data_IF_331539559224
#
_entry.id   IF_331539559224
#
_cell.length_a   1.000
_cell.length_b   1.000
_cell.length_c   1.000
_cell.angle_alpha   90.00
_cell.angle_beta   90.00
_cell.angle_gamma   90.00
#
_symmetry.space_group_name_H-M   'P 1'
#
loop_
_entity.id
_entity.type
_entity.pdbx_description
1 polymer ?
#
# COMPACT_ATOMS: atom_id res chain seq x y z
N UNK A 1 13.27 -64.74 -65.35
CA UNK A 1 11.42 -63.83 -64.67
C UNK A 1 11.57 -63.63 -63.27
N UNK A 2 11.94 -63.31 -62.79
CA UNK A 2 11.81 -62.83 -61.43
C UNK A 2 11.19 -62.03 -60.60
N UNK A 3 10.08 -62.47 -59.75
CA UNK A 3 9.35 -61.68 -59.04
C UNK A 3 9.76 -60.38 -58.50
N UNK A 4 9.16 -59.34 -58.52
CA UNK A 4 9.42 -58.12 -57.77
C UNK A 4 8.65 -57.95 -56.56
N UNK A 5 9.37 -57.77 -55.45
CA UNK A 5 8.78 -57.57 -53.93
C UNK A 5 8.15 -56.21 -53.73
N UNK A 6 6.82 -56.18 -53.53
CA UNK A 6 6.51 -54.78 -52.99
C UNK A 6 6.54 -55.09 -51.47
N UNK A 7 7.27 -53.77 -50.99
CA UNK A 7 7.58 -53.22 -49.81
C UNK A 7 6.35 -52.30 -49.01
N UNK A 8 6.08 -53.24 -48.19
CA UNK A 8 4.91 -52.21 -47.21
C UNK A 8 4.96 -50.94 -46.55
N UNK A 9 4.70 -50.27 -47.23
CA UNK A 9 4.72 -48.51 -46.92
C UNK A 9 4.25 -48.62 -45.29
N UNK A 10 5.11 -48.47 -44.43
CA UNK A 10 4.17 -48.35 -42.66
C UNK A 10 3.55 -46.54 -42.41
N UNK A 11 2.27 -46.70 -42.21
CA UNK A 11 1.87 -45.32 -41.94
C UNK A 11 2.44 -45.29 -40.38
N UNK A 12 3.28 -43.84 -40.50
CA UNK A 12 3.41 -43.22 -38.66
C UNK A 12 2.56 -42.55 -39.04
N UNK A 13 1.81 -43.18 -37.46
CA UNK A 13 0.78 -42.46 -37.00
C UNK A 13 1.28 -40.81 -36.14
N UNK A 14 1.55 -39.76 -36.51
CA UNK A 14 1.48 -38.94 -35.38
C UNK A 14 0.60 -38.64 -34.59
N UNK A 15 0.85 -38.32 -33.15
CA UNK A 15 0.07 -38.19 -32.19
C UNK A 15 -0.25 -36.43 -32.28
N UNK A 16 -1.86 -36.20 -32.65
CA UNK A 16 -2.33 -34.75 -32.47
C UNK A 16 -2.26 -34.35 -31.31
N UNK A 17 -1.27 -33.53 -30.75
CA UNK A 17 -1.46 -32.83 -29.42
C UNK A 17 -2.45 -31.93 -29.64
N UNK A 18 -3.70 -32.10 -28.84
CA UNK A 18 -4.44 -31.41 -28.01
C UNK A 18 -3.90 -29.70 -27.32
N UNK A 19 -3.75 -29.08 -27.69
CA UNK A 19 -3.21 -27.73 -27.53
C UNK A 19 -4.55 -27.43 -26.71
N UNK A 20 -5.15 -27.76 -25.70
CA UNK A 20 -6.16 -26.95 -24.82
C UNK A 20 -5.70 -25.50 -24.69
N UNK A 21 -6.43 -24.62 -25.42
CA UNK A 21 -5.70 -23.22 -25.51
C UNK A 21 -6.65 -23.14 -24.32
N UNK A 22 -6.35 -22.59 -22.66
CA UNK A 22 -6.88 -22.19 -21.29
C UNK A 22 -8.25 -21.08 -22.35
N UNK A 23 -9.19 -20.87 -22.20
CA UNK A 23 -9.99 -19.72 -22.01
C UNK A 23 -9.46 -18.78 -20.99
N UNK A 24 -8.61 -17.80 -21.54
CA UNK A 24 -8.33 -16.48 -20.29
C UNK A 24 -9.94 -16.06 -20.23
N UNK A 25 -10.16 -16.41 -18.79
CA UNK A 25 -11.37 -16.13 -18.15
C UNK A 25 -11.24 -14.17 -18.49
N UNK A 26 -12.33 -13.58 -18.42
CA UNK A 26 -11.97 -11.89 -18.61
C UNK A 26 -12.32 -11.89 -17.15
N UNK A 27 -10.90 -11.07 -16.79
CA UNK A 27 -11.45 -10.46 -15.32
C UNK A 27 -12.98 -10.17 -14.73
N UNK A 28 -13.30 -10.34 -13.67
CA UNK A 28 -14.21 -9.88 -13.45
C UNK A 28 -14.15 -8.88 -12.38
N UNK A 29 -15.03 -7.31 -13.13
CA UNK A 29 -14.69 -5.99 -12.22
C UNK A 29 -16.12 -6.03 -10.96
N UNK A 30 -15.99 -5.60 -10.34
CA UNK A 30 -16.67 -4.94 -9.41
C UNK A 30 -17.70 -3.38 -9.95
N UNK A 31 -19.05 -3.67 -10.68
CA UNK A 31 -20.03 -2.64 -11.14
C UNK A 31 -20.66 -2.16 -9.94
N UNK A 32 -20.38 -1.98 -8.50
CA UNK A 32 -20.51 -1.51 -7.01
C UNK A 32 -20.32 -2.19 -6.44
N UNK A 33 -20.50 -2.93 -5.41
CA UNK A 33 -19.85 -4.03 -4.87
C UNK A 33 -19.25 -5.28 -5.40
N UNK A 34 -18.29 -5.25 -4.96
CA UNK A 34 -17.73 -6.76 -5.50
C UNK A 34 -18.72 -8.40 -5.13
N UNK A 35 -18.86 -8.90 -6.86
CA UNK A 35 -19.75 -10.20 -6.67
C UNK A 35 -18.64 -10.94 -5.24
N UNK A 36 -19.87 -12.21 -4.59
CA UNK A 36 -19.45 -12.72 -3.72
C UNK A 36 -19.32 -14.37 -4.63
N UNK A 37 -17.78 -15.00 -3.86
CA UNK A 37 -18.02 -16.55 -4.16
C UNK A 37 -17.65 -17.23 -2.98
N UNK A 38 -17.52 -18.64 -2.85
CA UNK A 38 -17.19 -19.29 -2.09
C UNK A 38 -15.53 -19.24 -2.33
N UNK A 39 -15.19 -19.69 -1.01
CA UNK A 39 -13.57 -20.08 -1.25
C UNK A 39 -13.36 -21.06 -1.93
N UNK A 40 -14.06 -22.19 -1.90
CA UNK A 40 -13.53 -23.31 -3.11
C UNK A 40 -13.85 -23.16 -4.27
N UNK A 41 -14.95 -22.64 -4.13
CA UNK A 41 -15.48 -22.23 -6.18
C UNK A 41 -14.30 -21.08 -6.45
N UNK A 42 -12.81 -20.84 -5.78
CA UNK A 42 -11.98 -19.98 -6.22
C UNK A 42 -10.84 -20.80 -6.00
N UNK A 43 -10.79 -22.03 -5.70
CA UNK A 43 -9.60 -23.04 -5.35
C UNK A 43 -8.96 -22.25 -3.87
N UNK A 44 -9.32 -22.00 -2.91
CA UNK A 44 -9.14 -21.59 -1.41
C UNK A 44 -9.73 -22.74 -0.68
N UNK A 45 -9.34 -22.43 0.25
CA UNK A 45 -10.31 -23.86 1.72
C UNK A 45 -10.50 -22.73 2.77
N UNK A 46 -11.96 -22.69 2.81
CA UNK A 46 -13.06 -22.05 3.69
C UNK A 46 -12.59 -22.55 5.27
N UNK A 47 -12.16 -23.64 5.39
CA UNK A 47 -11.10 -24.05 6.27
C UNK A 47 -9.96 -23.47 7.07
N UNK A 48 -9.14 -23.09 5.95
CA UNK A 48 -8.12 -22.42 6.37
C UNK A 48 -8.58 -21.16 6.95
N UNK A 49 -9.85 -20.33 6.69
CA UNK A 49 -9.79 -19.55 6.85
C UNK A 49 -10.97 -19.35 8.17
N UNK A 50 -11.46 -20.53 8.60
CA UNK A 50 -12.08 -20.63 9.56
C UNK A 50 -11.24 -21.05 10.32
N UNK A 51 -10.23 -21.43 10.91
CA UNK A 51 -9.13 -21.75 11.37
C UNK A 51 -7.96 -20.09 11.98
N UNK A 52 -7.93 -19.63 11.17
CA UNK A 52 -7.56 -18.14 10.92
C UNK A 52 -8.65 -17.19 12.05
N UNK A 53 -10.05 -17.28 11.61
CA UNK A 53 -10.70 -16.57 12.81
C UNK A 53 -10.95 -17.24 14.23
N UNK A 54 -11.37 -18.45 13.94
CA UNK A 54 -10.79 -18.24 15.42
C UNK A 54 -9.37 -18.09 16.09
N UNK A 55 -8.46 -18.05 16.05
CA UNK A 55 -7.00 -17.39 15.71
C UNK A 55 -7.35 -15.73 16.94
N UNK A 56 -7.88 -15.08 15.14
CA UNK A 56 -8.22 -13.73 15.42
C UNK A 56 -8.93 -13.59 16.77
N UNK A 57 -10.16 -14.26 16.75
CA UNK A 57 -11.36 -14.14 17.79
C UNK A 57 -10.56 -14.27 19.26
N UNK A 58 -9.59 -15.50 18.87
CA UNK A 58 -8.93 -15.47 20.61
C UNK A 58 -8.10 -14.54 20.77
N UNK A 59 -8.12 -13.53 20.46
CA UNK A 59 -6.60 -12.17 20.53
C UNK A 59 -5.32 -12.41 20.11
N UNK A 60 -5.06 -13.66 19.44
CA UNK A 60 -3.70 -13.90 19.25
C UNK A 60 -3.34 -12.65 18.28
N UNK A 61 -3.48 -12.13 17.58
CA UNK A 61 -3.32 -11.05 16.25
C UNK A 61 -3.38 -9.87 17.19
N UNK A 62 -3.95 -9.37 18.25
CA UNK A 62 -4.57 -8.38 19.12
C UNK A 62 -5.79 -7.99 18.42
N UNK A 63 -6.15 -6.33 18.09
CA UNK A 63 -7.39 -6.11 17.90
C UNK A 63 -7.32 -6.12 16.53
N UNK A 64 -7.65 -7.34 15.62
CA UNK A 64 -8.13 -7.31 14.46
C UNK A 64 -9.71 -6.73 14.17
N UNK A 65 -9.81 -5.88 13.24
CA UNK A 65 -11.23 -5.51 12.76
C UNK A 65 -11.87 -5.97 11.44
N UNK A 66 -11.10 -6.14 10.96
CA UNK A 66 -11.41 -6.20 9.64
C UNK A 66 -10.08 -7.36 8.74
N UNK A 67 -10.91 -8.77 7.99
CA UNK A 67 -10.18 -9.37 6.98
C UNK A 67 -11.23 -9.02 5.86
N UNK A 68 -10.61 -8.67 4.56
CA UNK A 68 -11.32 -8.85 3.35
C UNK A 68 -10.67 -9.37 2.28
N UNK A 69 -10.75 -10.81 1.27
CA UNK A 69 -10.06 -10.96 0.54
C UNK A 69 -11.02 -11.49 -0.70
N UNK A 70 -10.11 -10.65 -2.18
CA UNK A 70 -10.73 -10.99 -3.34
C UNK A 70 -9.61 -12.18 -4.44
N UNK A 71 -10.07 -13.00 -5.15
CA UNK A 71 -9.56 -13.57 -5.89
C UNK A 71 -10.43 -13.91 -6.84
N UNK A 72 -9.82 -13.95 -7.90
CA UNK A 72 -10.16 -13.44 -9.79
C UNK A 72 -11.56 -12.63 -9.59
N UNK A 73 -11.26 -11.14 -8.99
CA UNK A 73 -12.50 -10.30 -9.22
C UNK A 73 -13.27 -10.59 -8.24
N UNK A 74 -13.60 -11.91 -7.27
CA UNK A 74 -15.01 -11.95 -6.57
C UNK A 74 -14.04 -12.12 -4.97
N UNK A 75 -15.07 -11.48 -4.17
CA UNK A 75 -15.17 -11.00 -2.91
C UNK A 75 -15.12 -12.79 -2.17
N UNK A 76 -14.33 -13.65 -1.29
CA UNK A 76 -14.05 -14.29 -0.76
C UNK A 76 -14.44 -14.84 0.74
N UNK A 77 -13.84 -13.63 1.11
CA UNK A 77 -13.60 -13.68 2.34
C UNK A 77 -14.24 -11.86 2.65
N UNK A 78 -14.95 -11.65 3.70
CA UNK A 78 -15.23 -10.70 4.18
C UNK A 78 -15.35 -10.85 5.94
N UNK A 79 -14.72 -10.85 6.23
CA UNK A 79 -14.65 -11.21 8.22
C UNK A 79 -14.96 -9.85 8.61
N UNK A 80 -15.43 -9.21 9.85
CA UNK A 80 -15.61 -8.11 10.52
C UNK A 80 -15.71 -8.89 12.40
N UNK A 81 -14.45 -8.61 13.11
CA UNK A 81 -14.70 -8.55 14.46
C UNK A 81 -14.24 -7.32 15.10
N UNK A 82 -15.94 -6.89 15.38
CA UNK A 82 -15.77 -5.80 16.42
C UNK A 82 -15.66 -5.58 17.61
N UNK A 83 -14.69 -4.21 17.26
CA UNK A 83 -13.73 -4.18 18.66
C UNK A 83 -14.46 -2.72 18.88
N UNK A 84 -14.61 -2.58 20.70
CA UNK A 84 -14.52 -1.69 21.27
C UNK A 84 -13.64 -0.38 21.37
N UNK A 85 -13.38 0.11 20.44
CA UNK A 85 -12.01 1.30 20.15
C UNK A 85 -11.98 2.48 21.56
N UNK A 86 -12.94 2.81 22.16
CA UNK A 86 -12.87 3.76 23.41
C UNK A 86 -12.21 2.78 24.58
N UNK A 87 -12.58 1.64 24.56
CA UNK A 87 -12.49 0.69 25.43
C UNK A 87 -10.37 0.34 25.45
N UNK A 88 -10.43 0.22 24.18
CA UNK A 88 -8.69 0.30 23.28
C UNK A 88 -8.03 0.85 23.78
N UNK A 89 -8.68 1.91 23.40
CA UNK A 89 -7.87 3.41 23.57
C UNK A 89 -8.00 4.39 25.41
N UNK A 90 -7.98 3.71 25.99
CA UNK A 90 -8.72 3.92 26.88
C UNK A 90 -7.27 3.95 27.87
N UNK A 91 -6.84 5.00 28.71
CA UNK A 91 -5.46 5.16 29.47
C UNK A 91 -4.30 4.90 28.40
N UNK A 92 -4.50 5.21 26.77
CA UNK A 92 -2.75 4.71 26.48
C UNK A 92 -2.87 6.32 26.13
N UNK A 93 -1.29 6.80 26.55
CA UNK A 93 -0.76 7.79 26.36
C UNK A 93 0.42 7.90 25.61
N UNK A 94 0.80 8.96 24.77
CA UNK A 94 1.93 8.78 23.93
C UNK A 94 1.46 9.47 22.28
N UNK A 95 3.08 9.89 21.75
CA UNK A 95 2.81 10.72 20.87
C UNK A 95 2.25 10.40 19.73
N UNK A 96 1.44 8.71 19.35
CA UNK A 96 0.90 8.60 18.26
C UNK A 96 -0.81 8.16 19.01
N UNK A 97 -0.75 7.60 20.58
CA UNK A 97 -1.85 6.43 20.84
C UNK A 97 -2.01 7.77 22.15
N UNK A 98 -2.33 9.03 22.20
CA UNK A 98 -3.31 9.75 22.91
C UNK A 98 -4.59 9.23 22.73
N UNK A 99 -4.88 8.33 23.75
CA UNK A 99 -6.66 8.18 23.73
C UNK A 99 -7.42 8.73 24.63
N UNK A 100 -8.51 8.24 25.04
CA UNK A 100 -9.87 8.77 25.55
C UNK A 100 -9.30 9.20 26.66
N UNK A 101 -9.65 11.08 27.07
CA UNK A 101 -9.04 11.69 28.36
C UNK A 101 -7.18 12.19 27.74
N UNK A 102 -7.19 12.33 27.20
CA UNK A 102 -5.71 12.31 26.93
C UNK A 102 -6.07 14.37 26.70
N UNK A 103 -5.92 14.91 27.25
CA UNK A 103 -5.52 16.69 28.07
C UNK A 103 -4.66 17.31 27.63
N UNK A 104 -4.03 16.81 26.33
CA UNK A 104 -2.87 17.40 25.68
C UNK A 104 -3.24 17.92 24.06
N UNK A 105 -3.10 19.49 24.11
CA UNK A 105 -3.76 19.95 23.08
C UNK A 105 -2.40 20.21 22.24
N UNK A 106 -1.21 19.66 22.59
CA UNK A 106 -0.17 19.29 21.22
C UNK A 106 -0.64 18.98 20.03
N UNK A 107 -0.07 19.68 18.45
CA UNK A 107 0.08 19.22 17.48
C UNK A 107 0.02 17.62 17.23
N UNK A 108 0.68 17.05 18.47
CA UNK A 108 1.35 15.37 18.00
C UNK A 108 -0.22 14.99 18.57
N UNK A 109 -1.27 15.18 19.73
CA UNK A 109 -2.50 15.09 19.78
C UNK A 109 -3.29 14.53 18.37
N UNK A 110 -3.33 15.82 17.53
CA UNK A 110 -4.13 15.99 16.29
C UNK A 110 -3.47 15.35 15.46
N UNK A 111 -2.84 14.49 15.38
CA UNK A 111 -1.79 13.86 14.68
C UNK A 111 -2.58 11.92 15.00
N UNK A 112 -3.12 12.00 15.95
CA UNK A 112 -3.47 10.56 16.50
C UNK A 112 -4.14 10.41 15.64
N UNK A 113 -4.08 9.47 14.36
CA UNK A 113 -4.87 8.74 13.78
C UNK A 113 -5.61 7.54 14.13
N UNK A 114 -5.92 7.33 15.42
CA UNK A 114 -6.62 6.58 15.90
C UNK A 114 -7.76 6.91 17.20
N UNK A 115 -7.75 8.32 17.37
CA UNK A 115 -8.06 8.66 18.48
C UNK A 115 -9.61 9.21 18.18
N UNK A 116 -10.84 8.95 19.07
CA UNK A 116 -12.13 8.90 18.70
C UNK A 116 -12.83 9.75 18.46
N UNK A 117 -11.97 11.08 18.55
CA UNK A 117 -12.74 12.28 18.17
C UNK A 117 -12.91 12.77 17.16
N UNK A 118 -12.31 11.82 15.86
CA UNK A 118 -11.59 12.51 14.80
C UNK A 118 -11.42 10.88 13.68
N UNK A 119 -11.53 9.96 14.40
CA UNK A 119 -11.12 8.29 13.75
C UNK A 119 -12.84 8.23 12.78
N UNK A 120 -12.40 8.20 11.46
CA UNK A 120 -14.08 8.31 11.04
C UNK A 120 -15.02 7.23 11.24
N UNK A 121 -14.58 6.25 12.08
CA UNK A 121 -15.35 4.77 12.21
C UNK A 121 -16.19 5.46 13.04
N UNK A 122 -15.80 5.99 14.29
CA UNK A 122 -16.48 7.02 15.33
C UNK A 122 -17.84 7.73 15.17
N UNK A 123 -17.19 8.30 13.42
CA UNK A 123 -18.29 9.10 13.13
C UNK A 123 -19.13 8.36 12.10
N UNK A 124 -19.75 7.18 12.44
CA UNK A 124 -20.58 6.53 11.59
C UNK A 124 -20.49 6.19 10.06
N UNK A 125 -18.77 6.33 10.09
CA UNK A 125 -18.35 6.01 8.28
C UNK A 125 -18.01 4.48 8.26
N UNK A 126 -18.00 3.49 7.61
CA UNK A 126 -17.11 1.99 7.29
C UNK A 126 -15.69 2.48 6.68
N UNK A 127 -15.09 3.58 7.00
CA UNK A 127 -13.82 3.24 6.46
C UNK A 127 -12.41 3.52 7.93
N UNK A 128 -11.61 2.95 7.35
CA UNK A 128 -10.81 2.98 8.65
C UNK A 128 -9.03 3.53 8.12
N UNK A 129 -8.25 3.99 8.91
CA UNK A 129 -7.26 4.37 8.76
C UNK A 129 -6.02 3.44 8.11
N UNK A 130 -5.34 3.99 6.88
CA UNK A 130 -4.42 2.66 6.49
C UNK A 130 -3.15 3.27 6.86
N UNK A 131 -2.63 3.80 7.65
CA UNK A 131 -0.93 4.36 8.18
C UNK A 131 -0.54 4.19 6.84
N UNK A 132 0.80 3.64 7.21
CA UNK A 132 1.93 4.05 5.77
C UNK A 132 1.38 3.18 4.58
N UNK A 133 0.10 2.42 4.56
CA UNK A 133 -0.21 1.86 3.39
C UNK A 133 -0.33 3.15 2.53
N UNK A 134 -0.88 4.06 2.81
CA UNK A 134 -0.98 5.42 2.33
C UNK A 134 -0.09 5.90 1.60
N UNK A 135 0.95 5.51 1.30
CA UNK A 135 2.50 5.67 1.13
C UNK A 135 2.81 5.32 -0.52
N UNK A 136 1.88 3.63 -0.68
CA UNK A 136 1.55 2.98 -1.71
C UNK A 136 0.51 3.72 -2.85
N UNK A 137 -0.40 4.03 -2.20
CA UNK A 137 -1.36 5.33 -2.74
C UNK A 137 -1.15 6.03 -3.32
N UNK A 138 -0.31 6.84 -2.37
CA UNK A 138 0.60 8.35 -2.85
C UNK A 138 1.33 8.37 -4.22
N UNK A 139 1.64 7.12 -4.18
CA UNK A 139 3.07 7.02 -5.44
C UNK A 139 1.94 6.20 -6.31
N UNK A 140 0.64 5.45 -6.17
CA UNK A 140 -0.02 5.22 -7.28
C UNK A 140 -0.22 6.58 -7.92
N UNK A 141 -0.87 7.31 -7.21
CA UNK A 141 -0.86 8.90 -7.66
C UNK A 141 -0.28 9.73 -8.40
N UNK A 142 1.02 9.54 -7.88
CA UNK A 142 2.27 10.22 -8.82
C UNK A 142 2.99 9.36 -10.16
N UNK A 143 2.33 8.14 -9.95
CA UNK A 143 2.40 7.51 -11.47
C UNK A 143 1.17 7.92 -12.36
N UNK A 144 0.48 8.12 -12.04
CA UNK A 144 -0.80 8.94 -12.81
C UNK A 144 -0.25 10.10 -13.19
N UNK A 145 0.05 10.87 -12.60
CA UNK A 145 0.74 12.33 -12.60
C UNK A 145 1.60 12.05 -14.01
N UNK A 146 2.77 11.38 -13.68
CA UNK A 146 3.61 10.76 -14.04
C UNK A 146 3.26 10.55 -15.98
N UNK A 147 2.16 9.50 -16.36
CA UNK A 147 1.10 9.19 -17.10
C UNK A 147 0.99 10.21 -17.69
N UNK A 148 0.37 11.37 -17.35
CA UNK A 148 -0.32 12.29 -17.76
C UNK A 148 0.65 13.86 -18.25
N UNK A 149 1.91 13.29 -17.95
CA UNK A 149 3.20 13.94 -18.31
C UNK A 149 3.10 15.73 -17.16
N UNK A 150 2.23 15.17 -15.99
CA UNK A 150 2.24 16.48 -15.36
C UNK A 150 3.48 16.55 -14.48
N UNK A 151 3.78 15.35 -14.38
CA UNK A 151 5.29 15.12 -12.97
C UNK A 151 6.12 14.45 -13.99
N UNK A 152 7.44 14.96 -13.91
CA UNK A 152 8.32 14.43 -14.73
C UNK A 152 8.44 12.68 -14.22
N UNK A 153 9.26 12.62 -15.58
CA UNK A 153 10.04 11.60 -15.02
C UNK A 153 11.05 10.89 -13.73
N UNK A 154 10.96 9.61 -12.76
CA UNK A 154 11.41 9.39 -12.10
C UNK A 154 12.68 9.44 -11.62
N UNK A 155 13.27 9.31 -12.72
CA UNK A 155 14.80 9.78 -12.90
C UNK A 155 15.35 11.68 -12.32
N UNK A 156 14.01 12.58 -12.90
CA UNK A 156 14.01 13.96 -12.28
C UNK A 156 14.11 14.45 -10.97
N UNK A 157 15.16 15.22 -10.88
CA UNK A 157 15.47 16.21 -9.31
C UNK A 157 14.14 16.34 -8.94
N UNK A 158 13.57 15.84 -7.40
CA UNK A 158 12.27 16.35 -7.38
C UNK A 158 12.14 17.51 -6.44
N UNK A 159 13.46 18.19 -6.44
CA UNK A 159 13.44 19.80 -5.59
C UNK A 159 13.26 20.62 -6.43
N UNK A 160 13.09 20.48 -8.04
CA UNK A 160 12.77 21.46 -8.77
C UNK A 160 11.08 21.95 -8.63
N UNK A 161 9.91 20.97 -7.68
CA UNK A 161 9.03 20.86 -6.91
C UNK A 161 8.31 22.03 -6.17
N UNK A 162 9.92 22.45 -5.53
CA UNK A 162 9.55 23.30 -4.15
C UNK A 162 10.49 24.44 -4.30
N UNK A 163 10.38 25.33 -5.52
CA UNK A 163 11.32 26.31 -5.93
C UNK A 163 10.80 27.34 -5.52
N UNK A 164 9.18 27.65 -5.14
CA UNK A 164 8.63 28.48 -4.23
C UNK A 164 9.04 28.51 -2.65
N UNK A 165 9.78 27.39 -2.22
CA UNK A 165 10.36 28.04 -1.04
C UNK A 165 11.59 28.11 -0.47
N UNK A 166 11.74 28.74 0.73
CA UNK A 166 13.26 29.16 1.13
C UNK A 166 14.37 27.55 0.85
N UNK A 167 14.89 27.48 -0.15
CA UNK A 167 15.89 26.07 -0.17
C UNK A 167 17.38 26.47 0.45
N UNK A 168 17.71 27.87 0.61
CA UNK A 168 19.35 28.07 1.34
C UNK A 168 19.53 27.39 2.19
N UNK A 169 18.71 26.24 2.81
CA UNK A 169 19.29 25.81 4.16
C UNK A 169 18.94 24.46 3.98
N UNK A 170 18.47 23.74 2.64
CA UNK A 170 18.70 22.51 2.17
C UNK A 170 19.85 22.13 2.09
N UNK A 171 20.03 20.83 2.04
CA UNK A 171 21.36 20.35 2.04
C UNK A 171 22.30 19.87 0.55
N UNK A 172 22.91 20.54 -0.03
CA UNK A 172 23.22 20.64 -1.41
C UNK A 172 23.64 19.49 -2.16
N UNK A 173 23.65 18.11 -1.45
CA UNK A 173 23.42 16.83 -1.92
C UNK A 173 21.90 16.52 -2.74
N UNK A 174 20.85 17.16 -1.56
CA UNK A 174 19.45 16.97 -2.44
C UNK A 174 19.26 17.60 -3.22
N UNK A 175 19.87 18.56 -4.27
CA UNK A 175 19.82 19.21 -5.63
C UNK A 175 19.76 17.95 -6.31
N UNK A 176 20.33 17.25 -6.06
CA UNK A 176 20.54 15.71 -7.06
C UNK A 176 19.62 14.67 -7.17
N UNK A 177 19.07 14.25 -5.69
CA UNK A 177 17.91 13.43 -5.14
C UNK A 177 16.99 13.67 -6.50
N UNK A 178 16.76 12.47 -7.05
CA UNK A 178 15.36 12.03 -7.94
C UNK A 178 14.16 11.89 -7.23
N UNK A 179 13.03 11.66 -7.91
CA UNK A 179 12.04 11.10 -7.47
C UNK A 179 11.86 10.10 -7.45
N UNK A 180 12.68 9.25 -7.77
CA UNK A 180 12.74 7.54 -7.83
C UNK A 180 13.65 7.79 -6.55
N UNK A 181 14.87 8.36 -5.96
CA UNK A 181 15.71 7.90 -4.86
C UNK A 181 14.39 8.09 -3.49
N UNK A 182 12.91 9.19 -3.87
CA UNK A 182 12.42 9.32 -3.04
C UNK A 182 11.31 8.60 -2.94
N UNK A 183 10.95 7.70 -4.03
CA UNK A 183 10.20 6.88 -4.08
C UNK A 183 10.28 5.70 -3.50
N UNK A 184 11.73 5.19 -3.95
CA UNK A 184 12.44 4.21 -2.99
C UNK A 184 12.75 3.71 -1.86
N UNK A 185 12.28 5.32 -1.11
CA UNK A 185 13.47 5.54 0.50
C UNK A 185 14.84 5.61 0.15
N UNK A 186 15.43 6.24 -0.29
CA UNK A 186 17.20 6.46 -1.07
C UNK A 186 17.70 8.21 -1.18
N UNK A 187 16.62 8.43 -0.51
CA UNK A 187 16.61 9.89 -0.82
C UNK A 187 18.28 10.35 -0.43
N UNK A 188 18.78 9.77 0.70
CA UNK A 188 19.95 10.42 1.50
C UNK A 188 19.98 10.84 2.55
N UNK A 189 18.24 12.07 2.72
CA UNK A 189 18.00 12.37 4.22
C UNK A 189 17.96 11.58 5.36
N UNK A 190 18.98 12.20 6.66
CA UNK A 190 19.23 11.50 7.68
C UNK A 190 17.58 11.24 8.26
N UNK A 191 17.28 10.16 8.86
CA UNK A 191 16.04 9.47 9.26
C UNK A 191 15.96 8.65 10.58
N UNK A 192 15.31 8.68 11.24
CA UNK A 192 15.11 7.83 12.50
C UNK A 192 13.94 7.50 12.82
N UNK A 193 13.24 6.98 11.98
CA UNK A 193 11.82 6.55 12.37
C UNK A 193 11.66 4.76 12.82
N UNK A 194 12.41 3.87 12.31
CA UNK A 194 12.32 2.35 12.43
C UNK A 194 13.53 2.29 13.57
N UNK A 195 14.35 2.81 13.82
CA UNK A 195 15.57 3.12 15.12
C UNK A 195 15.66 3.33 16.54
N UNK A 196 14.43 4.28 16.04
CA UNK A 196 14.02 5.44 17.74
C UNK A 196 12.94 4.48 18.16
N UNK A 197 12.44 5.02 19.23
CA UNK A 197 11.52 4.60 19.95
C UNK A 197 10.60 6.10 19.28
N UNK A 198 9.25 5.83 19.72
CA UNK A 198 8.22 6.47 19.22
C UNK A 198 7.74 7.87 20.61
N UNK A 199 9.18 8.41 20.39
CA UNK A 199 9.13 10.03 20.93
C UNK A 199 9.83 10.95 20.64
N UNK A 200 10.17 11.78 21.20
CA UNK A 200 10.70 13.24 20.74
C UNK A 200 12.07 12.89 19.73
N UNK A 201 12.94 11.96 19.95
CA UNK A 201 14.01 11.40 19.28
C UNK A 201 14.04 10.87 18.09
N UNK A 202 12.56 10.31 17.71
CA UNK A 202 11.91 9.94 16.43
C UNK A 202 11.55 11.65 15.76
N UNK A 203 12.05 10.84 14.56
CA UNK A 203 12.18 11.95 13.09
C UNK A 203 10.54 12.38 13.03
N UNK A 204 9.81 10.98 12.84
CA UNK A 204 8.21 10.73 12.41
C UNK A 204 7.61 11.83 13.47
N UNK A 205 7.69 11.67 14.40
CA UNK A 205 7.25 12.23 15.72
C UNK A 205 7.26 14.00 15.54
N UNK A 206 9.06 14.02 15.47
CA UNK A 206 8.98 15.62 14.97
C UNK A 206 8.18 15.91 14.01
N UNK A 207 8.09 15.29 12.79
CA UNK A 207 7.40 15.68 11.91
C UNK A 207 6.46 16.41 12.19
N UNK A 208 5.69 15.14 12.61
CA UNK A 208 3.93 15.26 12.98
C UNK A 208 3.82 16.79 13.86
N UNK A 209 4.92 16.97 14.99
CA UNK A 209 4.89 18.09 15.64
C UNK A 209 5.15 19.32 15.19
N UNK A 210 5.56 19.73 13.75
CA UNK A 210 6.19 20.57 13.08
C UNK A 210 4.97 21.69 12.39
N UNK A 211 5.53 22.79 12.18
CA UNK A 211 3.77 23.48 11.72
C UNK A 211 3.82 23.41 10.31
N UNK A 212 5.10 23.00 9.83
CA UNK A 212 5.20 22.80 7.66
C UNK A 212 5.81 21.52 7.39
N UNK A 213 5.60 20.06 7.63
CA UNK A 213 6.04 19.34 7.08
C UNK A 213 7.35 18.78 6.05
N UNK A 214 6.32 19.75 5.33
CA UNK A 214 7.15 19.72 4.10
C UNK A 214 8.51 20.53 4.26
N UNK A 215 8.50 21.55 4.70
CA UNK A 215 9.66 22.64 5.13
C UNK A 215 10.30 21.76 6.33
N UNK A 216 10.05 21.11 6.92
CA UNK A 216 11.10 19.76 8.16
C UNK A 216 11.48 19.11 7.40
N UNK A 217 10.74 18.37 6.30
CA UNK A 217 11.65 17.37 5.67
C UNK A 217 12.84 17.43 4.84
N UNK A 218 12.95 18.87 4.59
CA UNK A 218 13.83 19.43 3.35
C UNK A 218 14.60 20.35 4.00
N UNK A 219 14.77 20.57 5.31
CA UNK A 219 15.42 21.17 6.03
C UNK A 219 16.73 19.94 6.82
N UNK A 220 16.13 18.35 6.56
CA UNK A 220 17.07 17.89 7.71
C UNK A 220 18.44 17.45 6.99
N UNK A 221 19.01 17.22 7.60
CA UNK A 221 20.51 16.70 7.31
C UNK A 221 20.27 15.53 6.66
N UNK A 222 21.80 15.66 5.37
CA UNK A 222 21.63 14.14 4.40
C UNK A 222 23.30 13.16 5.36
N UNK A 223 22.93 11.83 5.78
CA UNK A 223 23.55 11.03 6.10
C UNK A 223 24.16 10.29 5.05
N UNK A 224 23.51 10.10 3.72
CA UNK A 224 24.22 9.37 2.45
C UNK A 224 24.20 10.32 1.37
N UNK A 225 24.48 10.14 -0.03
CA UNK A 225 24.08 10.41 -1.22
C UNK A 225 23.31 9.44 -1.36
N UNK A 226 22.44 10.41 -2.52
CA UNK A 226 21.35 10.37 -3.24
C UNK A 226 21.46 8.41 -3.78
N UNK A 227 20.37 8.17 -3.55
CA UNK A 227 20.62 6.57 -4.23
C UNK A 227 21.44 5.31 -3.77
N UNK A 228 21.95 5.80 -2.84
CA UNK A 228 23.46 5.04 -2.16
C UNK A 228 22.81 4.52 -0.81
N UNK A 229 21.39 5.06 0.36
CA UNK A 229 21.51 4.25 1.36
C UNK A 229 19.97 4.51 1.00
N UNK A 230 19.51 3.03 2.06
CA UNK A 230 17.88 3.03 2.08
C UNK A 230 17.46 3.30 3.48
N UNK A 231 16.91 4.12 3.71
CA UNK A 231 16.27 4.45 5.17
C UNK A 231 14.65 5.12 5.03
N UNK A 232 13.97 4.33 5.92
CA UNK A 232 12.40 4.16 5.79
C UNK A 232 12.12 5.37 6.52
N UNK A 233 11.53 6.83 5.31
CA UNK A 233 11.34 7.83 5.84
C UNK A 233 9.76 8.60 5.45
N UNK A 234 8.94 8.77 6.41
CA UNK A 234 8.06 8.98 6.58
C UNK A 234 7.51 10.66 5.73
N UNK A 235 8.68 11.76 6.12
CA UNK A 235 8.82 12.82 5.48
C UNK A 235 9.41 13.20 3.92
N UNK A 236 9.99 12.04 3.99
CA UNK A 236 10.29 11.70 2.39
C UNK A 236 9.17 11.00 1.59
N UNK A 237 8.09 10.21 1.99
CA UNK A 237 6.75 10.08 1.54
C UNK A 237 5.79 11.17 1.48
N UNK A 238 5.98 12.30 2.81
CA UNK A 238 4.87 13.16 2.69
C UNK A 238 5.13 14.61 1.63
N UNK A 239 6.62 14.87 0.82
CA UNK A 239 7.03 15.56 -0.38
C UNK A 239 5.79 15.12 -1.41
N UNK A 240 5.48 13.79 -1.29
CA UNK A 240 4.71 13.69 -2.44
C UNK A 240 3.11 14.30 -2.91
N UNK A 241 3.15 14.58 -1.82
CA UNK A 241 1.70 15.65 -1.55
C UNK A 241 2.16 17.01 -2.13
N UNK A 242 3.38 18.08 -1.84
CA UNK A 242 3.90 18.86 -2.38
C UNK A 242 4.16 18.75 -3.72
N UNK A 243 4.60 18.02 -4.71
CA UNK A 243 5.04 17.81 -5.16
C UNK A 243 3.57 17.50 -6.45
N UNK A 244 2.64 17.23 -5.96
CA UNK A 244 1.72 16.97 -6.84
C UNK A 244 1.13 18.27 -6.90
N UNK A 245 0.91 18.90 -5.25
CA UNK A 245 0.35 20.61 -5.79
C UNK A 245 1.41 21.18 -6.61
N UNK A 246 2.85 21.18 -6.68
CA UNK A 246 3.40 21.95 -7.49
C UNK A 246 3.23 21.79 -8.92
N UNK A 247 3.11 20.40 -9.24
CA UNK A 247 3.07 20.04 -10.86
C UNK A 247 1.46 20.04 -11.37
N UNK A 248 0.50 20.06 -10.55
CA UNK A 248 -0.85 19.82 -11.26
C UNK A 248 -1.82 21.39 -10.78
N UNK A 249 -1.40 21.74 -9.57
CA UNK A 249 -1.83 23.53 -8.60
C UNK A 249 -2.86 22.69 -8.26
N UNK A 250 -3.26 21.30 -7.64
CA UNK A 250 -4.44 20.77 -7.25
C UNK A 250 -3.86 19.94 -6.14
N UNK A 251 -4.48 19.97 -4.63
CA UNK A 251 -4.23 18.97 -3.77
C UNK A 251 -4.31 17.61 -3.70
N UNK A 252 -3.29 16.62 -3.62
CA UNK A 252 -3.05 15.20 -4.00
C UNK A 252 -4.74 14.40 -3.49
N UNK A 253 -4.95 14.40 -2.67
CA UNK A 253 -6.66 14.24 -2.55
C UNK A 253 -7.49 15.08 -3.13
N UNK A 254 -8.02 15.62 -3.56
CA UNK A 254 -8.11 16.02 -4.76
C UNK A 254 -7.91 15.52 -6.74
N UNK A 255 -6.80 15.84 -6.67
CA UNK A 255 -6.60 15.17 -7.63
C UNK A 255 -6.81 13.14 -7.49
N UNK A 256 -6.51 12.70 -6.27
CA UNK A 256 -6.83 11.10 -6.74
C UNK A 256 -7.93 10.97 -6.41
N UNK A 257 -8.80 11.99 -6.34
CA UNK A 257 -10.70 11.62 -6.08
C UNK A 257 -11.67 11.96 -7.70
N UNK A 258 -10.32 12.63 -8.79
CA UNK A 258 -10.37 12.21 -9.84
C UNK A 258 -9.93 11.64 -10.99
N UNK A 259 -8.69 11.43 -10.49
CA UNK A 259 -8.23 10.46 -11.49
C UNK A 259 -7.87 8.75 -11.02
N UNK A 260 -8.02 9.05 -9.90
CA UNK A 260 -8.07 7.33 -9.08
C UNK A 260 -9.47 6.47 -8.26
N UNK A 261 -9.64 7.12 -7.20
CA UNK A 261 -11.19 6.93 -6.79
C UNK A 261 -12.37 7.33 -7.84
N UNK A 262 -12.94 7.98 -8.37
CA UNK A 262 -13.90 8.01 -9.00
C UNK A 262 -13.76 7.20 -10.26
N UNK A 263 -12.94 6.74 -10.80
CA UNK A 263 -12.61 5.60 -11.78
C UNK A 263 -12.51 4.00 -11.44
N UNK A 264 -12.39 3.90 -9.97
CA UNK A 264 -11.92 2.77 -9.50
C UNK A 264 -14.18 2.20 -8.33
N UNK A 265 -14.63 3.38 -8.75
CA UNK A 265 -16.16 3.39 -8.20
C UNK A 265 -16.04 3.89 -6.36
N UNK A 266 -14.45 4.50 -6.18
CA UNK A 266 -14.71 4.92 -4.53
C UNK A 266 -15.23 5.95 -4.61
N UNK A 267 -15.99 6.17 -3.61
CA UNK A 267 -16.91 7.34 -3.06
C UNK A 267 -16.62 7.71 -1.68
N UNK A 268 -16.24 6.91 -1.00
CA UNK A 268 -16.00 7.32 0.32
C UNK A 268 -14.62 7.46 0.96
N UNK A 269 -14.42 8.67 1.09
CA UNK A 269 -12.70 8.25 1.50
C UNK A 269 -12.38 9.87 2.54
N UNK A 270 -11.78 9.88 3.28
CA UNK A 270 -10.93 10.91 4.02
C UNK A 270 -9.32 10.86 3.95
N UNK A 271 -8.86 11.45 3.87
CA UNK A 271 -7.56 12.16 4.19
C UNK A 271 -7.38 13.43 5.18
N UNK A 272 -6.43 12.91 6.07
CA UNK A 272 -6.36 14.34 7.24
C UNK A 272 -5.75 14.79 6.20
N UNK A 273 -5.26 16.22 7.03
CA UNK A 273 -4.79 17.35 6.49
C UNK A 273 -3.43 17.48 7.51
N UNK A 274 -2.12 17.90 7.13
CA UNK A 274 -1.00 18.69 7.63
C UNK A 274 -1.82 20.59 7.94
N UNK A 275 -0.80 20.63 9.11
CA UNK A 275 -0.93 22.30 9.49
C UNK A 275 -1.11 23.44 8.34
N UNK A 276 -0.33 23.00 7.27
CA UNK A 276 -0.33 23.84 6.08
C UNK A 276 -1.24 23.41 4.97
N UNK A 277 -2.39 22.31 5.45
CA UNK A 277 -3.96 22.16 4.64
C UNK A 277 -2.78 21.02 3.56
N UNK A 278 -1.74 20.69 3.42
CA UNK A 278 -1.60 19.69 2.72
C UNK A 278 -2.21 18.31 2.82
N UNK A 279 -2.59 17.26 2.21
CA UNK A 279 -2.88 15.93 2.56
C UNK A 279 -1.88 15.15 3.04
N UNK A 280 -1.48 14.24 4.20
CA UNK A 280 -0.76 13.98 4.46
C UNK A 280 -0.62 12.34 4.13
N UNK A 281 0.45 12.23 2.96
CA UNK A 281 0.85 11.01 2.45
C UNK A 281 1.37 10.59 2.96
N UNK A 282 1.88 10.12 4.29
CA UNK A 282 2.70 9.66 5.27
C UNK A 282 2.09 8.12 5.70
N UNK A 283 0.87 8.89 5.60
CA UNK A 283 -0.05 7.56 6.88
C UNK A 283 -2.05 8.36 6.79
N UNK A 284 -2.50 9.53 6.30
CA UNK A 284 -3.65 9.82 6.43
C UNK A 284 -4.61 9.68 5.87
N UNK A 285 -4.58 8.54 5.01
CA UNK A 285 -5.98 7.98 3.93
C UNK A 285 -6.42 7.24 4.50
N UNK A 286 -8.22 7.18 4.40
CA UNK A 286 -8.80 6.47 5.51
C UNK A 286 -10.08 5.76 3.77
N UNK A 287 -9.86 4.63 4.01
CA UNK A 287 -10.86 3.70 2.98
C UNK A 287 -11.44 2.49 3.93
N UNK A 288 -12.73 2.00 2.83
CA UNK A 288 -13.27 1.10 3.15
C UNK A 288 -12.31 -0.50 2.76
N UNK A 289 -12.32 -1.48 3.31
CA UNK A 289 -11.40 -2.15 3.10
C UNK A 289 -12.00 -3.14 1.21
N UNK A 290 -12.99 -2.69 1.40
CA UNK A 290 -13.50 -3.13 -0.65
C UNK A 290 -13.02 -2.16 -1.51
N UNK A 291 -12.59 -0.85 -1.35
CA UNK A 291 -12.17 0.10 -1.90
C UNK A 291 -10.58 -0.06 -2.11
N UNK A 292 -10.34 -0.08 -0.91
CA UNK A 292 -8.91 -0.58 -0.64
C UNK A 292 -8.23 -1.73 -1.56
N UNK A 293 -8.69 -3.22 -1.71
CA UNK A 293 -8.93 -3.68 -2.28
C UNK A 293 -9.01 -3.34 -3.95
N UNK A 294 -9.81 -2.71 -4.03
CA UNK A 294 -9.77 -2.34 -5.40
C UNK A 294 -8.73 -1.34 -6.32
N UNK A 295 -7.88 -0.63 -5.25
CA UNK A 295 -6.40 -0.45 -5.42
C UNK A 295 -5.36 -1.44 -5.71
N UNK A 296 -5.44 -2.91 -4.80
CA UNK A 296 -4.25 -3.71 -5.35
C UNK A 296 -5.38 -4.75 -6.65
N UNK A 297 -6.67 -4.39 -7.06
CA UNK A 297 -6.83 -5.03 -7.89
C UNK A 297 -6.17 -4.63 -9.30
N UNK A 298 -6.09 -3.28 -9.09
CA UNK A 298 -5.56 -2.34 -10.18
C UNK A 298 -4.44 -2.68 -11.02
N UNK A 299 -3.61 -2.95 -9.47
CA UNK A 299 -2.33 -3.41 -9.73
C UNK A 299 -1.72 -5.13 -10.29
N UNK A 300 -3.15 -6.01 -10.03
CA UNK A 300 -2.89 -7.24 -10.89
C UNK A 300 -3.39 -6.75 -11.77
N UNK A 301 -3.83 -6.00 -12.46
CA UNK A 301 -4.66 -6.29 -13.84
C UNK A 301 -3.61 -4.66 -14.67
N UNK A 302 -2.45 -4.62 -13.91
CA UNK A 302 -1.41 -3.78 -14.77
C UNK A 302 -1.79 -2.32 -14.94
N UNK A 303 -2.68 -1.97 -13.93
CA UNK A 303 -3.17 -0.66 -14.01
C UNK A 303 -4.40 -0.10 -14.92
N UNK A 304 -4.98 -1.23 -15.24
CA UNK A 304 -6.27 -1.51 -16.09
C UNK A 304 -7.21 -1.85 -15.19
N UNK A 305 -8.31 -0.94 -15.51
CA UNK A 305 -9.97 -1.77 -14.72
C UNK A 305 -10.71 -0.84 -15.82
N UNK A 306 -11.18 -2.19 -16.01
CA UNK A 306 -12.87 -2.52 -16.99
C UNK A 306 -12.14 -1.78 -18.45
N UNK A 307 -11.56 -2.17 -18.73
CA UNK A 307 -10.90 -2.07 -19.88
C UNK A 307 -10.50 -0.78 -20.28
N UNK A 308 -9.95 0.68 -19.06
CA UNK A 308 -9.52 1.76 -18.73
C UNK A 308 -8.54 1.75 -18.08
N UNK A 309 -7.56 2.61 -19.39
CA UNK A 309 -6.19 2.56 -18.23
C UNK A 309 -6.30 3.76 -17.62
N UNK A 310 -6.01 3.19 -16.44
CA UNK A 310 -5.75 4.24 -14.79
C UNK A 310 -4.51 4.18 -14.88
N UNK A 311 -3.33 3.44 -14.61
CA UNK A 311 -1.83 3.19 -14.43
C UNK A 311 -1.19 3.62 -16.02
N UNK A 312 -0.21 4.45 -15.87
CA UNK A 312 0.61 4.55 -17.40
C UNK A 312 1.33 2.81 -17.28
N UNK A 313 1.28 2.37 -18.60
CA UNK A 313 1.93 1.28 -19.30
C UNK A 313 3.50 1.16 -18.47
N UNK A 314 3.71 0.01 -17.85
CA UNK A 314 4.63 -0.21 -17.34
C UNK A 314 4.65 0.22 -15.67
N UNK A 315 4.06 0.86 -15.07
CA UNK A 315 4.71 1.59 -14.34
C UNK A 315 4.07 0.84 -12.65
N UNK A 316 2.63 -0.43 -13.05
CA UNK A 316 3.13 -1.69 -12.32
C UNK A 316 4.38 -2.31 -11.92
N UNK A 317 5.10 -2.81 -12.85
CA UNK A 317 6.50 -3.37 -13.53
C UNK A 317 7.11 -2.81 -12.26
N UNK A 318 7.24 -1.15 -12.92
CA UNK A 318 8.66 -0.42 -12.04
C UNK A 318 8.12 -0.18 -10.55
N UNK A 319 6.65 0.19 -10.06
CA UNK A 319 6.71 -0.13 -8.79
C UNK A 319 6.76 -1.06 -7.60
N UNK A 320 6.91 -2.16 -8.33
CA UNK A 320 6.88 -3.55 -7.51
C UNK A 320 8.08 -4.26 -8.16
N UNK A 321 9.26 -3.14 -8.91
CA UNK A 321 10.71 -3.97 -8.78
C UNK A 321 11.54 -3.91 -7.94
N UNK A 322 12.22 -4.60 -7.10
CA UNK A 322 13.06 -4.67 -5.98
C UNK A 322 14.18 -3.48 -6.19
N UNK A 323 13.96 -2.43 -6.11
CA UNK A 323 15.04 -1.20 -6.28
C UNK A 323 15.89 -0.95 -5.02
N UNK A 324 15.41 -1.44 -3.54
CA UNK A 324 16.16 -1.64 -2.56
C UNK A 324 16.09 -3.21 -1.89
N UNK A 325 17.04 -3.68 -1.82
CA UNK A 325 17.28 -5.39 -1.30
C UNK A 325 17.72 -5.60 0.53
N UNK A 326 16.72 -6.71 0.57
CA UNK A 326 17.18 -6.62 2.64
C UNK A 326 17.00 -5.54 2.80
N UNK A 327 15.89 -4.56 2.79
CA UNK A 327 15.90 -3.31 3.75
C UNK A 327 15.48 -3.85 5.26
N UNK A 328 14.78 -4.70 5.26
CA UNK A 328 14.06 -5.86 6.46
C UNK A 328 14.18 -7.54 5.94
N UNK A 329 14.57 -8.30 7.31
CA UNK A 329 14.55 -9.60 6.96
C UNK A 329 13.26 -9.97 6.23
N UNK A 330 13.37 -10.29 5.20
CA UNK A 330 12.35 -10.91 4.08
C UNK A 330 12.31 -9.98 3.27
N UNK A 331 12.52 -9.22 3.16
CA UNK A 331 11.82 -7.89 2.54
C UNK A 331 12.43 -6.56 1.38
N UNK A 332 11.97 -6.58 0.50
CA UNK A 332 12.49 -6.26 -0.34
C UNK A 332 12.02 -4.48 -0.52
N UNK A 333 12.18 -3.20 -1.37
CA UNK A 333 11.38 -1.96 -1.42
C UNK A 333 11.31 -1.90 -2.92
N UNK A 334 10.55 -1.53 -3.69
CA UNK A 334 10.33 -0.42 -4.76
C UNK A 334 9.63 0.84 -4.57
N UNK A 335 8.42 1.10 -5.39
CA UNK A 335 7.94 2.91 -5.19
C UNK A 335 7.26 2.75 -4.50
N UNK A 336 7.85 2.92 -2.96
CA UNK A 336 6.47 3.18 -2.21
C UNK A 336 5.75 1.98 -1.21
N UNK A 337 5.96 0.33 -2.20
CA UNK A 337 5.44 -1.18 -2.09
C UNK A 337 6.71 -1.86 -1.16
N UNK A 338 6.25 -2.62 -0.23
CA UNK A 338 7.25 -3.57 0.18
C UNK A 338 7.10 -4.98 -0.63
N UNK A 339 8.23 -5.97 -0.90
CA UNK A 339 8.31 -7.01 -1.58
C UNK A 339 8.50 -7.74 -0.95
N UNK A 340 7.95 -9.06 -1.09
CA UNK A 340 8.59 -10.27 -0.21
C UNK A 340 8.23 -11.43 -1.38
N UNK A 341 8.71 -12.56 -1.40
CA UNK A 341 8.83 -13.91 -1.81
C UNK A 341 8.58 -15.04 -0.73
N UNK A 342 7.50 -15.89 -1.01
CA UNK A 342 6.79 -17.01 -0.12
C UNK A 342 6.88 -18.19 -1.09
N UNK A 343 7.78 -19.25 -1.00
CA UNK A 343 8.15 -20.12 -1.88
C UNK A 343 7.85 -20.12 -3.29
N UNK A 344 8.80 -19.44 -3.49
CA UNK A 344 8.62 -19.14 -5.16
C UNK A 344 7.63 -17.70 -5.63
N UNK A 345 6.55 -17.67 -4.81
CA UNK A 345 5.74 -16.71 -5.44
C UNK A 345 5.85 -15.08 -4.73
N UNK A 346 5.72 -14.51 -5.58
CA UNK A 346 6.05 -12.55 -5.15
C UNK A 346 4.66 -12.07 -4.79
N UNK A 347 4.86 -11.33 -3.64
CA UNK A 347 3.34 -10.80 -3.00
C UNK A 347 4.47 -9.23 -2.66
N UNK A 348 3.75 -8.36 -3.14
CA UNK A 348 3.09 -6.78 -2.86
C UNK A 348 2.90 -6.86 -1.78
N UNK A 349 3.31 -5.43 -1.00
CA UNK A 349 2.39 -5.24 0.61
C UNK A 349 1.98 -3.87 0.51
N UNK A 350 1.41 -3.12 0.91
CA UNK A 350 0.96 -2.03 1.82
C UNK A 350 0.84 -2.31 3.28
N UNK A 351 2.54 -1.87 4.28
CA UNK A 351 2.14 -1.70 5.31
C UNK A 351 2.03 -0.76 6.19
N UNK A 352 1.03 -0.60 7.04
CA UNK A 352 0.78 0.37 7.76
C UNK A 352 0.75 0.27 8.91
N UNK A 353 1.28 0.92 10.53
CA UNK A 353 0.99 0.89 11.64
C UNK A 353 -0.03 0.12 12.10
N UNK A 354 -0.51 -0.16 13.41
CA UNK A 354 -0.91 -0.87 14.21
C UNK A 354 -1.90 -2.14 13.09
N UNK A 355 -1.17 -2.83 12.25
CA UNK A 355 -1.07 -3.88 11.24
C UNK A 355 -2.62 -3.88 10.15
N UNK A 356 -2.65 -2.20 9.86
CA UNK A 356 -3.09 -2.71 8.31
C UNK A 356 -2.29 -2.90 6.82
N UNK A 357 -3.18 -4.10 6.27
CA UNK A 357 -2.28 -4.39 5.53
C UNK A 357 -2.95 -4.70 4.25
N UNK A 358 -2.95 -4.27 2.82
CA UNK A 358 -2.80 -3.97 1.42
C UNK A 358 -1.88 -5.62 0.63
N UNK A 359 -2.25 -6.53 0.81
CA UNK A 359 -1.25 -7.77 0.09
C UNK A 359 -2.25 -7.42 -1.21
N UNK A 360 -1.04 -8.41 -2.11
CA UNK A 360 -1.41 -8.58 -3.77
C UNK A 360 -0.45 -9.96 -4.01
N UNK A 361 -1.10 -10.80 -3.88
CA UNK A 361 -0.58 -11.65 -4.65
C UNK A 361 -0.43 -12.34 -6.40
N UNK A 362 0.47 -11.92 -7.01
CA UNK A 362 -0.28 -11.58 -8.74
C UNK A 362 0.03 -13.25 -9.50
N UNK A 363 0.77 -13.90 -8.83
CA UNK A 363 0.31 -15.55 -9.70
C UNK A 363 -0.88 -15.91 -9.38
N UNK A 364 -1.90 -16.04 -7.98
CA UNK A 364 -3.04 -16.45 -7.62
C UNK A 364 -4.28 -15.29 -8.17
N UNK A 365 -3.60 -14.33 -8.30
CA UNK A 365 -4.52 -13.07 -9.04
C UNK A 365 -5.76 -13.00 -7.48
N UNK A 366 -4.90 -12.58 -6.63
CA UNK A 366 -6.14 -12.55 -5.35
C UNK A 366 -5.14 -11.07 -4.65
N UNK A 367 -5.82 -10.82 -4.08
CA UNK A 367 -5.97 -8.79 -2.90
C UNK A 367 -6.46 -9.43 -1.76
N UNK A 368 -5.79 -9.19 -0.79
CA UNK A 368 -6.14 -9.00 0.81
C UNK A 368 -5.93 -8.22 1.32
N UNK A 369 -6.70 -7.39 2.04
CA UNK A 369 -6.88 -6.44 3.00
C UNK A 369 -7.05 -6.71 4.34
N UNK A 370 -6.55 -6.08 5.57
CA UNK A 370 -6.94 -6.43 6.97
C UNK A 370 -6.47 -5.05 7.57
N UNK A 371 -7.54 -4.64 8.51
CA UNK A 371 -7.35 -3.48 9.60
C UNK A 371 -7.35 -4.14 10.78
N UNK A 372 -6.73 -3.72 11.47
CA UNK A 372 -6.38 -3.59 13.07
C UNK A 372 -6.12 -2.96 13.88
N UNK A 373 -6.33 -2.78 15.06
CA UNK A 373 -6.49 -1.50 15.83
C UNK A 373 -4.82 -1.97 17.38
N UNK A 374 -3.94 -2.24 16.48
CA UNK A 374 -2.55 -2.77 17.23
C UNK A 374 -1.73 -1.51 17.92
N UNK A 375 -2.17 -0.80 18.17
CA UNK A 375 -1.91 0.64 18.27
C UNK A 375 -0.63 0.38 19.50
N UNK A 376 -0.11 -0.54 20.49
CA UNK A 376 0.18 -1.10 21.37
C UNK A 376 0.70 -2.04 21.41
N UNK A 377 1.64 -2.79 21.05
CA UNK A 377 1.87 -4.43 21.21
C UNK A 377 2.63 -5.20 20.16
N UNK A 378 2.84 -5.08 18.91
CA UNK A 378 3.57 -5.90 17.88
C UNK A 378 3.27 -6.91 17.74
N UNK A 379 1.89 -7.24 17.45
CA UNK A 379 1.24 -8.63 16.88
C UNK A 379 1.17 -8.52 15.50
N UNK A 380 0.98 -7.16 14.78
CA UNK A 380 1.09 -7.03 13.36
C UNK A 380 1.44 -7.94 12.24
N UNK A 381 2.88 -8.30 12.60
CA UNK A 381 3.75 -8.85 11.37
C UNK A 381 3.28 -10.68 11.64
N UNK A 382 2.74 -11.15 12.48
CA UNK A 382 1.94 -12.42 12.85
C UNK A 382 0.65 -12.63 12.49
N UNK A 383 -0.13 -11.57 11.86
CA UNK A 383 -1.12 -11.43 11.34
C UNK A 383 -1.08 -11.98 9.56
N UNK A 384 -0.17 -10.66 9.27
CA UNK A 384 0.53 -10.87 8.56
C UNK A 384 0.86 -12.30 7.30
N UNK A 385 1.89 -13.37 8.34
CA UNK A 385 1.88 -14.42 7.92
C UNK A 385 0.87 -15.31 7.90
N UNK A 386 -0.07 -15.19 9.60
CA UNK A 386 -1.19 -15.70 8.86
C UNK A 386 -2.04 -15.96 7.58
N UNK A 387 -2.50 -14.63 7.29
CA UNK A 387 -3.19 -14.07 6.11
C UNK A 387 -2.40 -15.17 5.14
N UNK A 388 -1.18 -14.99 4.57
CA UNK A 388 -0.15 -15.73 3.86
C UNK A 388 -0.72 -16.86 3.50
N UNK A 389 -0.30 -17.62 4.69
CA UNK A 389 -0.82 -19.33 4.91
C UNK A 389 -2.06 -19.41 4.53
N UNK A 390 -2.73 -19.03 5.21
CA UNK A 390 -4.66 -19.16 5.07
C UNK A 390 -4.94 -18.79 3.21
N UNK A 391 -4.05 -18.06 2.64
CA UNK A 391 -4.09 -17.39 1.53
C UNK A 391 -3.16 -18.41 0.28
N UNK A 392 -2.29 -19.03 0.80
CA UNK A 392 -1.25 -19.63 -0.05
C UNK A 392 -1.54 -21.32 0.01
N UNK A 393 -2.18 -21.87 0.90
CA UNK A 393 -2.48 -23.05 1.53
C UNK A 393 -3.57 -23.64 0.33
N UNK A 394 -3.38 -24.33 -0.56
CA UNK A 394 -4.86 -25.00 -1.29
C UNK A 394 -6.13 -25.76 -0.64
#
# INVERSE_FOLDING_TARGET
>A
MLPVSLSRLGRVAFPLLLVTAGISQQPVWPAGAWPVATPESQELSSATFAALDKEIESGVYGNVDRVFVVRRGYAVVDRRYPRDYKSISRGLVGPIGCGEGCTDTTRMHEFNYFHPNWHPYYQGRDIHTLQSVTKSIAATVIGIAIGRGEVGAPDRPFLQYFKDRDLSKVDPRLHRATLADLLTMRSGIEWHEQDRPLNETNTTIQLESSPDWIAFTLRQPMDADPGTKWAYNSGGSQLMSGIVKAATGRFIDDYANDRLFKPLGIRDFHWKKTPTGHPDTEGGLYLSAEDLARIGYLYLHDGVWNGTRILPAGWVKEATTRHATGVSPGWDYGYQWWITNRNGVDIWAGRGFGGQFLIVVPARDLVAVSYSWNVFGGRAGNLFNALLTAMLTP
#
